data_IF_602330027283
#
_entry.id   IF_602330027283
#
_cell.length_a   1.000
_cell.length_b   1.000
_cell.length_c   1.000
_cell.angle_alpha   90.00
_cell.angle_beta   90.00
_cell.angle_gamma   90.00
#
_symmetry.space_group_name_H-M   'P 1'
#
loop_
_entity.id
_entity.type
_entity.pdbx_description
1 polymer ?
#
# COMPACT_ATOMS: atom_id res chain seq x y z
N UNK A 1 28.91 10.45 11.93
CA UNK A 1 28.56 11.71 10.42
C UNK A 1 28.56 11.49 9.30
N UNK A 2 28.84 10.41 8.69
CA UNK A 2 27.68 9.77 7.50
C UNK A 2 26.70 9.11 7.55
N UNK A 3 26.40 8.15 8.80
CA UNK A 3 25.27 7.13 8.76
C UNK A 3 23.81 8.20 8.84
N UNK A 4 24.42 9.58 9.53
CA UNK A 4 23.02 10.65 9.65
C UNK A 4 22.45 11.82 8.23
N UNK A 5 23.76 11.52 7.30
CA UNK A 5 23.33 11.93 5.98
C UNK A 5 22.62 10.96 4.86
N UNK A 6 22.96 9.74 5.31
CA UNK A 6 22.13 8.47 4.55
C UNK A 6 20.67 8.58 4.97
N UNK A 7 20.57 8.60 5.81
CA UNK A 7 19.45 8.67 6.91
C UNK A 7 18.56 9.74 6.55
N UNK A 8 18.95 11.24 6.18
CA UNK A 8 18.35 11.98 5.78
C UNK A 8 17.90 12.03 4.19
N UNK A 9 18.57 11.04 3.50
CA UNK A 9 18.06 10.95 2.15
C UNK A 9 17.25 10.18 1.90
N UNK A 10 17.00 8.89 2.74
CA UNK A 10 15.64 8.15 2.38
C UNK A 10 14.31 8.24 3.64
N UNK A 11 14.53 8.94 4.64
CA UNK A 11 13.45 9.03 5.75
C UNK A 11 12.41 9.61 4.83
N UNK A 12 12.90 10.90 4.68
CA UNK A 12 11.22 11.64 3.66
C UNK A 12 10.60 11.54 2.64
N UNK A 13 11.58 10.42 1.14
CA UNK A 13 11.07 10.12 0.57
C UNK A 13 10.01 8.71 0.88
N UNK A 14 10.88 7.83 1.41
CA UNK A 14 10.25 6.95 1.86
C UNK A 14 8.63 6.84 2.63
N UNK A 15 8.81 8.01 3.68
CA UNK A 15 7.48 8.62 4.93
C UNK A 15 6.59 9.34 3.79
N UNK A 16 6.81 9.85 2.75
CA UNK A 16 6.04 10.97 1.84
C UNK A 16 5.44 9.73 0.60
N UNK A 17 6.05 8.54 0.44
CA UNK A 17 5.45 7.79 -0.53
C UNK A 17 4.59 7.11 0.35
N UNK A 18 4.81 6.41 1.16
CA UNK A 18 4.21 4.95 2.10
C UNK A 18 2.83 6.20 2.62
N UNK A 19 2.84 7.16 2.89
CA UNK A 19 2.24 7.96 3.58
C UNK A 19 1.32 9.05 2.56
N UNK A 20 1.46 8.78 1.57
CA UNK A 20 0.58 9.49 0.47
C UNK A 20 -0.33 8.23 -0.54
N UNK A 21 0.48 6.87 -0.80
CA UNK A 21 -0.06 6.31 -1.03
C UNK A 21 -1.05 5.56 0.15
N UNK A 22 -0.79 5.84 1.69
CA UNK A 22 -1.79 5.21 2.55
C UNK A 22 -3.43 6.12 2.81
N UNK A 23 -2.96 7.47 2.09
CA UNK A 23 -4.14 8.68 2.42
C UNK A 23 -5.05 8.33 1.30
N UNK A 24 -4.70 7.22 -0.01
CA UNK A 24 -6.09 6.78 -0.46
C UNK A 24 -6.87 5.73 -0.05
N UNK A 25 -6.18 5.31 0.86
CA UNK A 25 -6.38 4.14 1.41
C UNK A 25 -7.05 3.97 3.00
N UNK A 26 -7.76 3.12 3.75
CA UNK A 26 -8.04 3.44 4.65
C UNK A 26 -7.32 2.74 5.90
N UNK A 27 -5.51 3.37 5.58
CA UNK A 27 -4.67 3.57 6.60
C UNK A 27 -4.30 4.56 7.48
N UNK A 28 -3.55 4.61 8.45
CA UNK A 28 -3.24 5.74 9.45
C UNK A 28 -1.60 5.50 8.67
N UNK A 29 -1.05 7.08 8.31
CA UNK A 29 0.10 7.09 8.09
C UNK A 29 1.05 6.72 8.90
N UNK A 30 2.14 6.05 8.40
CA UNK A 30 3.17 5.46 9.24
C UNK A 30 4.26 6.46 10.09
N UNK A 31 4.38 6.21 10.75
CA UNK A 31 5.82 6.82 11.52
C UNK A 31 7.22 6.09 10.90
N UNK A 32 8.41 7.23 10.72
CA UNK A 32 9.71 6.51 10.88
C UNK A 32 10.33 5.67 12.08
N UNK A 33 11.55 5.07 12.35
CA UNK A 33 11.33 4.30 13.28
C UNK A 33 13.27 3.80 13.23
N UNK A 34 14.09 4.51 14.29
CA UNK A 34 15.20 4.12 13.20
C UNK A 34 16.22 3.04 13.87
N UNK A 35 15.46 1.89 14.91
CA UNK A 35 15.68 0.54 14.81
C UNK A 35 15.40 -0.28 13.64
N UNK A 36 14.22 0.04 13.32
CA UNK A 36 13.63 -0.52 12.01
C UNK A 36 15.29 -0.33 11.00
N UNK A 37 15.22 1.30 10.83
CA UNK A 37 16.29 1.66 9.73
C UNK A 37 17.48 0.92 9.86
N UNK A 38 17.90 0.83 11.13
CA UNK A 38 19.32 0.41 11.50
C UNK A 38 19.55 -1.56 11.09
N UNK A 39 18.09 -2.05 11.37
CA UNK A 39 18.39 -3.14 11.44
C UNK A 39 18.26 -3.46 9.78
N UNK A 40 17.73 -2.58 8.63
CA UNK A 40 17.30 -2.78 7.61
C UNK A 40 18.48 -2.28 6.58
N UNK A 41 19.57 -1.74 7.52
CA UNK A 41 20.76 -1.13 6.92
C UNK A 41 21.66 -2.23 6.89
N UNK A 42 21.52 -3.30 8.08
CA UNK A 42 22.90 -4.08 8.43
C UNK A 42 22.93 -5.38 7.31
N UNK A 43 20.80 -5.31 7.45
CA UNK A 43 20.90 -6.44 6.39
C UNK A 43 21.27 -5.91 4.86
N UNK A 44 21.08 -4.87 4.13
CA UNK A 44 21.58 -4.39 3.30
C UNK A 44 22.94 -4.51 2.69
N UNK A 45 23.87 -4.37 3.84
CA UNK A 45 25.52 -4.65 3.60
C UNK A 45 25.70 -5.71 3.63
N UNK A 46 24.83 -6.90 3.93
CA UNK A 46 25.30 -8.54 3.16
C UNK A 46 24.58 -8.50 1.65
N UNK A 47 24.10 -7.27 0.69
CA UNK A 47 23.88 -7.33 -1.14
C UNK A 47 23.02 -8.96 -1.22
N UNK A 48 22.80 -9.69 -0.40
CA UNK A 48 21.48 -10.35 -0.75
C UNK A 48 20.14 -10.23 -1.07
N UNK A 49 19.80 -10.52 -2.63
CA UNK A 49 18.22 -10.27 -3.00
C UNK A 49 17.29 -11.58 -2.70
N UNK A 50 16.93 -11.86 -1.27
CA UNK A 50 16.57 -12.04 -0.17
C UNK A 50 15.72 -11.87 0.68
N UNK A 51 14.66 -12.56 1.49
CA UNK A 51 13.91 -12.20 2.53
C UNK A 51 15.03 -12.53 3.90
N UNK A 52 15.35 -11.39 4.75
CA UNK A 52 16.44 -11.87 5.98
C UNK A 52 15.28 -12.85 6.92
N UNK A 53 14.22 -13.11 6.75
CA UNK A 53 13.83 -14.05 7.79
C UNK A 53 13.97 -13.54 9.00
N UNK A 54 14.16 -12.40 9.38
CA UNK A 54 13.84 -12.02 10.90
C UNK A 54 12.45 -12.09 11.06
N UNK A 55 12.28 -12.97 12.47
CA UNK A 55 10.78 -13.11 12.81
C UNK A 55 10.39 -11.50 13.58
N UNK A 56 8.71 -11.56 12.95
CA UNK A 56 8.04 -10.29 13.56
C UNK A 56 8.11 -9.38 13.05
N UNK A 57 8.69 -9.27 11.52
CA UNK A 57 9.63 -8.26 10.88
C UNK A 57 8.74 -8.08 9.57
N UNK A 58 7.97 -7.24 9.16
CA UNK A 58 7.53 -6.94 7.76
C UNK A 58 8.67 -6.84 6.75
N UNK A 59 8.83 -6.99 5.48
CA UNK A 59 9.60 -6.93 4.71
C UNK A 59 9.47 -6.64 3.61
N UNK A 60 9.93 -5.34 2.49
CA UNK A 60 10.20 -5.23 1.20
C UNK A 60 11.52 -5.04 0.96
N UNK A 61 12.02 -5.40 -0.26
CA UNK A 61 12.93 -5.47 -1.18
C UNK A 61 13.10 -5.21 -2.26
N UNK A 62 13.62 -4.77 -2.82
CA UNK A 62 13.86 -4.23 -4.08
C UNK A 62 15.41 -3.69 -4.92
N UNK A 63 15.81 -4.41 -6.15
CA UNK A 63 16.67 -3.93 -6.78
C UNK A 63 16.75 -3.64 -8.33
N UNK A 64 17.59 -3.33 -8.87
CA UNK A 64 17.52 -2.45 -10.03
C UNK A 64 17.18 -1.30 -10.29
N UNK A 65 17.08 -0.42 -9.20
CA UNK A 65 16.18 0.79 -9.42
C UNK A 65 17.63 1.38 -9.39
N UNK A 66 17.70 2.74 -9.99
CA UNK A 66 18.54 3.79 -9.55
C UNK A 66 18.63 4.40 -8.69
N UNK A 67 17.29 5.03 -7.68
CA UNK A 67 17.15 5.47 -6.16
C UNK A 67 16.43 4.92 -5.37
N UNK A 68 16.39 4.69 -4.23
CA UNK A 68 15.22 4.32 -3.36
C UNK A 68 14.03 4.70 -3.59
N UNK A 69 13.87 6.16 -4.27
CA UNK A 69 12.41 6.49 -4.31
C UNK A 69 11.86 6.14 -5.23
N UNK A 70 12.24 5.40 -6.32
CA UNK A 70 11.72 4.60 -7.63
C UNK A 70 11.28 3.01 -6.82
N UNK A 71 11.76 2.52 -6.00
CA UNK A 71 11.74 1.19 -6.18
C UNK A 71 10.97 1.52 -5.42
N UNK A 72 10.67 2.68 -4.17
CA UNK A 72 9.46 2.46 -3.38
C UNK A 72 8.20 2.92 -4.26
N UNK A 73 8.27 3.48 -4.95
CA UNK A 73 6.98 3.91 -6.30
C UNK A 73 6.81 2.66 -6.52
N UNK A 74 7.60 2.19 -6.82
CA UNK A 74 7.18 0.40 -7.71
C UNK A 74 6.79 -0.11 -6.90
N UNK A 75 6.66 -0.69 -5.70
CA UNK A 75 5.99 -1.51 -4.66
C UNK A 75 4.87 -0.94 -4.64
N UNK A 76 4.40 0.38 -4.97
CA UNK A 76 2.79 0.88 -4.85
C UNK A 76 2.53 0.59 -6.45
N UNK A 77 2.73 0.23 -7.40
CA UNK A 77 1.74 0.39 -8.52
C UNK A 77 1.35 -1.22 -8.77
N UNK A 78 2.11 -2.15 -7.70
CA UNK A 78 1.60 -3.57 -7.61
C UNK A 78 0.06 -3.56 -6.69
N UNK A 79 -0.25 -2.33 -6.53
CA UNK A 79 -2.49 -2.05 -6.38
C UNK A 79 -3.02 -2.63 -7.52
N UNK A 80 -2.14 -2.52 -8.50
CA UNK A 80 -3.06 -2.63 -9.90
C UNK A 80 -2.94 -5.20 -9.80
N UNK A 81 -2.15 -5.48 -9.14
CA UNK A 81 -2.24 -6.72 -9.33
C UNK A 81 -2.73 -7.43 -8.31
N UNK A 82 -3.16 -6.56 -7.12
CA UNK A 82 -4.21 -6.89 -6.23
C UNK A 82 -5.79 -6.72 -6.02
N UNK A 83 -5.94 -8.31 -7.40
CA UNK A 83 -7.30 -7.78 -7.72
C UNK A 83 -7.95 -8.82 -6.81
N UNK A 84 -7.69 -9.66 -6.42
CA UNK A 84 -8.43 -10.82 -5.79
C UNK A 84 -8.56 -10.59 -4.14
N UNK A 85 -8.46 -9.93 -3.52
CA UNK A 85 -8.04 -9.31 -2.22
C UNK A 85 -7.69 -10.86 -1.48
N UNK A 86 -6.31 -11.32 -2.12
CA UNK A 86 -5.45 -12.36 -1.53
C UNK A 86 -4.00 -11.58 -1.98
N UNK A 87 -2.88 -11.72 -1.17
CA UNK A 87 -1.48 -11.68 -0.90
C UNK A 87 -1.34 -12.58 -1.97
N UNK A 88 -0.42 -12.35 -3.18
CA UNK A 88 -0.12 -12.60 -4.08
C UNK A 88 1.29 -12.67 -4.10
N UNK A 89 2.59 -13.38 -5.04
CA UNK A 89 3.73 -12.46 -5.06
C UNK A 89 3.90 -11.54 -6.00
N UNK A 90 3.17 -10.98 -6.43
CA UNK A 90 3.14 -9.75 -7.30
C UNK A 90 2.34 -8.65 -6.71
N UNK A 91 1.81 -8.71 -5.14
CA UNK A 91 0.70 -7.73 -4.38
C UNK A 91 1.95 -7.51 -3.40
N UNK A 92 2.69 -8.43 -3.05
CA UNK A 92 3.09 -8.34 -1.68
C UNK A 92 3.39 -7.14 -1.27
N UNK A 93 4.07 -6.67 -1.68
CA UNK A 93 5.06 -5.31 -1.39
C UNK A 93 3.45 -4.28 -1.20
N UNK A 94 3.20 -4.30 -2.34
CA UNK A 94 1.75 -3.15 -2.23
C UNK A 94 0.93 -3.50 -0.81
N UNK A 95 0.32 -4.56 -0.33
CA UNK A 95 -0.26 -4.90 0.62
C UNK A 95 0.49 -4.63 1.95
N UNK A 96 1.70 -4.77 1.89
CA UNK A 96 2.59 -4.54 3.47
C UNK A 96 2.61 -2.80 3.31
N UNK A 97 2.58 -1.79 2.46
CA UNK A 97 2.78 -0.76 2.37
C UNK A 97 1.32 -0.13 3.05
N UNK A 98 0.03 -0.49 2.66
CA UNK A 98 -1.28 -0.48 3.00
C UNK A 98 -1.36 -1.11 4.15
N UNK A 99 -0.93 -1.97 4.93
CA UNK A 99 -1.26 -2.58 6.09
C UNK A 99 -1.52 -1.96 7.21
N UNK A 100 -2.78 -1.54 7.35
CA UNK A 100 -3.45 -0.93 8.22
C UNK A 100 -2.67 -1.44 9.89
N UNK A 101 -2.31 -2.12 10.17
CA UNK A 101 -1.83 -2.81 11.69
C UNK A 101 -0.40 -2.19 11.66
N UNK A 102 0.38 -1.55 10.79
CA UNK A 102 1.65 -1.63 10.55
C UNK A 102 1.60 -0.29 10.64
N UNK A 103 2.43 0.40 11.58
CA UNK A 103 2.94 1.86 12.50
C UNK A 103 4.03 2.58 12.14
N UNK A 104 4.83 1.49 12.15
CA UNK A 104 6.51 2.12 12.01
C UNK A 104 7.09 1.30 10.15
N UNK A 105 8.20 2.06 10.07
CA UNK A 105 8.63 1.41 9.38
C UNK A 105 9.94 2.26 8.87
N UNK A 106 10.81 1.45 8.96
CA UNK A 106 12.72 1.90 8.61
C UNK A 106 13.54 1.12 7.78
N UNK A 107 13.97 1.66 6.80
CA UNK A 107 14.82 1.39 5.85
C UNK A 107 16.02 1.73 5.79
N UNK A 108 17.35 0.98 4.68
CA UNK A 108 18.70 0.56 4.49
C UNK A 108 18.84 0.67 3.29
N UNK A 109 19.73 0.86 2.48
CA UNK A 109 20.18 0.97 1.25
C UNK A 109 21.69 0.72 1.08
N UNK A 110 22.15 -0.03 0.17
CA UNK A 110 23.55 -0.30 -0.22
C UNK A 110 23.35 -0.57 -1.78
N UNK A 111 24.62 0.29 -2.61
CA UNK A 111 24.92 -0.27 -3.87
C UNK A 111 25.95 -1.81 -3.84
N UNK A 112 25.40 -2.32 -4.58
CA UNK A 112 25.61 -3.66 -4.85
C UNK A 112 26.14 -4.38 -5.99
N UNK A 113 27.37 -5.34 -6.26
CA UNK A 113 27.73 -5.44 -7.03
C UNK A 113 27.19 -6.87 -7.62
N UNK A 114 26.45 -7.11 -8.88
CA UNK A 114 26.00 -8.20 -9.39
C UNK A 114 24.67 -8.69 -8.80
N UNK A 115 23.73 -8.00 -7.86
CA UNK A 115 23.02 -8.38 -7.35
C UNK A 115 21.66 -9.58 -8.74
N UNK A 116 21.29 -8.59 -9.65
CA UNK A 116 20.50 -8.68 -10.55
C UNK A 116 21.10 -9.56 -11.36
N UNK A 117 22.09 -8.71 -11.83
CA UNK A 117 23.59 -8.96 -13.35
C UNK A 117 24.40 -8.92 -12.56
N UNK A 118 25.37 -9.45 -12.65
CA UNK A 118 26.95 -9.98 -12.34
C UNK A 118 27.49 -8.80 -13.45
N UNK A 119 28.77 -8.00 -12.71
CA UNK A 119 28.94 -6.75 -13.33
C UNK A 119 28.44 -5.90 -13.14
N UNK A 120 27.36 -5.19 -12.77
CA UNK A 120 26.54 -4.39 -12.66
C UNK A 120 26.46 -4.03 -11.37
N UNK A 121 26.29 -2.55 -10.81
CA UNK A 121 26.46 -2.19 -9.62
C UNK A 121 24.65 -1.76 -9.73
N UNK A 122 24.17 -1.82 -8.81
CA UNK A 122 22.71 -1.53 -8.34
C UNK A 122 22.87 -1.56 -7.00
N UNK A 123 21.33 -0.94 -6.62
CA UNK A 123 20.84 -0.55 -5.57
C UNK A 123 19.85 -1.61 -4.57
N UNK A 124 20.36 -2.07 -3.59
CA UNK A 124 19.64 -3.06 -2.78
C UNK A 124 18.64 -2.14 -1.53
N UNK A 125 17.82 -1.55 -1.80
CA UNK A 125 16.39 -1.22 -0.89
C UNK A 125 16.19 -2.04 -0.13
N UNK A 126 15.92 -2.41 1.12
CA UNK A 126 15.85 -2.95 2.46
C UNK A 126 14.56 -2.17 3.22
N UNK A 127 13.41 -2.69 3.36
CA UNK A 127 12.20 -1.74 4.10
C UNK A 127 11.63 -2.50 5.53
N UNK A 128 12.02 -2.65 6.61
CA UNK A 128 11.20 -3.26 7.82
C UNK A 128 10.04 -2.77 7.93
N UNK A 129 9.16 -3.18 8.49
CA UNK A 129 7.82 -2.90 8.94
C UNK A 129 7.40 -3.49 10.03
N UNK A 130 6.92 -2.49 11.12
CA UNK A 130 7.02 -3.23 12.52
C UNK A 130 5.20 -2.65 12.99
N UNK A 131 4.58 -2.97 13.55
CA UNK A 131 4.06 -4.45 13.57
C UNK A 131 3.87 -5.60 12.07
N UNK A 132 4.73 -6.45 12.24
CA UNK A 132 4.58 -7.25 10.52
C UNK A 132 3.67 -7.48 9.56
N UNK A 133 3.50 -6.98 8.63
CA UNK A 133 1.99 -6.81 7.62
C UNK A 133 2.15 -8.58 7.16
N UNK A 134 0.96 -8.68 6.11
CA UNK A 134 1.14 -9.67 5.10
C UNK A 134 0.75 -11.26 6.09
N UNK A 135 0.04 -11.21 6.66
CA UNK A 135 -0.69 -12.54 7.77
C UNK A 135 -1.34 -13.00 6.59
N UNK A 136 -1.65 -14.30 6.17
CA UNK A 136 -1.79 -14.81 4.94
C UNK A 136 -3.08 -15.40 5.17
N UNK A 137 -3.55 -15.39 6.21
CA UNK A 137 -4.98 -15.88 6.28
C UNK A 137 -6.10 -14.35 6.31
N UNK A 138 -6.84 -14.99 5.13
CA UNK A 138 -8.39 -14.44 4.15
C UNK A 138 -8.83 -13.55 5.07
N UNK A 139 -9.53 -13.39 6.64
CA UNK A 139 -10.17 -12.79 7.53
C UNK A 139 -8.77 -11.52 7.91
N UNK A 140 -7.57 -11.54 8.13
CA UNK A 140 -6.98 -10.44 8.46
C UNK A 140 -6.60 -9.93 7.43
N UNK A 141 -6.00 -10.60 6.46
CA UNK A 141 -6.01 -9.83 4.99
C UNK A 141 -6.97 -8.55 4.83
N UNK A 142 -8.16 -9.39 4.38
CA UNK A 142 -9.30 -8.04 4.46
C UNK A 142 -9.36 -6.94 5.62
N UNK A 143 -9.53 -7.88 6.59
CA UNK A 143 -9.37 -6.76 7.91
C UNK A 143 -8.26 -5.68 7.98
N UNK A 144 -7.04 -5.78 7.53
CA UNK A 144 -5.59 -4.91 7.35
C UNK A 144 -4.88 -4.48 6.22
N UNK A 145 -5.43 -4.87 4.97
CA UNK A 145 -4.99 -4.16 3.20
C UNK A 145 -6.28 -2.89 3.42
N UNK A 146 -5.50 -1.95 3.17
CA UNK A 146 -6.68 -0.89 3.19
C UNK A 146 -7.33 -0.83 2.49
N UNK A 147 -8.87 -0.21 2.07
CA UNK A 147 -9.56 -0.38 1.14
C UNK A 147 -9.16 0.95 0.27
N UNK A 148 -9.70 0.97 -1.19
CA UNK A 148 -8.98 2.47 -1.76
C UNK A 148 -10.73 3.76 -1.71
N UNK A 149 -10.14 4.21 -0.75
CA UNK A 149 -11.37 5.49 -0.52
C UNK A 149 -11.93 5.94 -1.47
N UNK A 150 -11.39 5.99 -2.98
CA UNK A 150 -11.63 6.45 -4.39
C UNK A 150 -12.77 5.19 -5.02
N UNK A 151 -12.59 3.88 -4.76
CA UNK A 151 -12.96 3.52 -5.29
C UNK A 151 -14.75 2.97 -4.32
N UNK A 152 -14.29 2.92 -3.18
CA UNK A 152 -15.38 2.83 -2.12
C UNK A 152 -16.24 3.93 -2.49
N UNK A 153 -15.96 4.88 -2.91
CA UNK A 153 -17.35 5.95 -3.14
C UNK A 153 -18.49 5.98 -4.47
N UNK A 154 -17.99 4.41 -5.07
CA UNK A 154 -18.51 4.43 -6.42
C UNK A 154 -19.56 3.65 -6.29
N UNK A 155 -20.21 2.57 -5.22
CA UNK A 155 -21.20 1.80 -5.46
C UNK A 155 -22.26 2.25 -3.99
N UNK A 156 -22.11 3.97 -3.60
CA UNK A 156 -23.64 4.45 -3.05
C UNK A 156 -24.55 4.32 -4.64
N UNK A 157 -25.58 3.18 -4.10
CA UNK A 157 -26.64 3.30 -4.87
C UNK A 157 -27.51 4.65 -4.21
N UNK A 158 -27.22 5.82 -5.39
CA UNK A 158 -27.93 6.86 -4.94
C UNK A 158 -29.63 6.40 -4.69
N UNK A 159 -30.13 6.06 -3.71
CA UNK A 159 -31.24 5.90 -3.19
C UNK A 159 -32.09 6.64 -3.64
N UNK A 160 -32.96 6.56 -4.78
CA UNK A 160 -33.82 7.36 -5.51
C UNK A 160 -34.68 8.23 -3.75
N UNK A 161 -34.55 9.12 -3.49
CA UNK A 161 -34.90 10.01 -2.30
C UNK A 161 -36.13 10.50 -3.38
N UNK A 162 -37.19 9.67 -3.50
CA UNK A 162 -38.49 10.05 -3.99
C UNK A 162 -38.94 11.23 -3.82
N UNK A 163 -38.93 12.31 -4.14
CA UNK A 163 -39.21 13.74 -3.89
C UNK A 163 -40.44 13.45 -3.81
N UNK A 164 -41.53 13.45 -2.50
CA UNK A 164 -42.69 13.36 -2.56
C UNK A 164 -43.75 14.84 -2.80
N UNK A 165 -43.96 15.21 -3.68
CA UNK A 165 -44.22 16.42 -4.34
C UNK A 165 -45.52 16.58 -3.64
N UNK A 166 -46.81 17.12 -2.62
CA UNK A 166 -47.79 16.93 -2.09
C UNK A 166 -48.12 18.25 -3.09
N UNK A 167 -48.93 18.33 -4.12
CA UNK A 167 -49.97 18.92 -4.54
C UNK A 167 -51.64 18.58 -4.10
N UNK A 168 -52.22 19.23 -3.98
CA UNK A 168 -53.49 19.10 -3.40
C UNK A 168 -54.34 20.33 -3.82
N UNK A 169 -55.20 19.68 -4.91
CA UNK A 169 -56.65 19.69 -5.69
C UNK A 169 -56.45 19.92 -6.82
N UNK A 170 -57.65 19.26 -7.16
CA UNK A 170 -58.02 19.10 -8.71
C UNK A 170 -58.79 18.16 -9.12
N UNK A 171 -59.87 18.03 -9.26
CA UNK A 171 -61.03 16.97 -9.41
C UNK A 171 -60.87 16.18 -10.64
N UNK A 172 -61.07 15.22 -11.02
CA UNK A 172 -61.60 14.52 -12.26
C UNK A 172 -61.01 13.55 -13.15
N UNK A 173 -61.37 12.40 -13.32
CA UNK A 173 -61.42 11.44 -14.00
C UNK A 173 -59.80 10.40 -13.89
N UNK A 174 -60.38 9.25 -14.21
CA UNK A 174 -59.49 7.72 -14.40
C UNK A 174 -58.99 7.82 -15.32
N UNK A 175 -57.70 7.32 -15.63
CA UNK A 175 -57.36 6.11 -16.75
C UNK A 175 -56.01 5.62 -16.19
N UNK A 176 -57.00 4.64 -16.45
CA UNK A 176 -55.54 3.11 -15.85
C UNK A 176 -55.13 3.18 -16.85
N UNK A 177 -53.22 3.41 -16.72
CA UNK A 177 -52.60 2.44 -17.90
C UNK A 177 -51.52 1.82 -17.50
N UNK A 178 -51.65 0.43 -16.88
CA UNK A 178 -50.77 -0.46 -17.16
C UNK A 178 -49.36 -0.44 -17.94
N UNK A 179 -48.44 -0.14 -17.87
CA UNK A 179 -47.30 -0.94 -19.00
C UNK A 179 -46.04 -1.92 -18.04
N UNK A 180 -46.23 -2.93 -18.13
CA UNK A 180 -45.28 -4.02 -18.00
C UNK A 180 -44.11 -3.77 -19.06
N UNK A 181 -42.73 -4.24 -18.01
CA UNK A 181 -41.56 -5.09 -18.96
C UNK A 181 -40.78 -4.13 -20.03
N UNK A 182 -39.44 -3.66 -19.61
CA UNK A 182 -38.61 -4.11 -19.75
C UNK A 182 -37.00 -4.06 -19.05
#
# INVERSE_FOLDING_TARGET
MARESAYNNLKKPVLEAHNSLRKNFTAEPLTWDDDLADSAQEYAEECEFEHSGISDIGENLAAGYTTPEDAVTAWSNEEDDYKTGKITKDAGHFTQMVWKNTTMVGCGWKECDGILKKGLKQVLLVCHYSPQGNWKDKETVKANVGENVHKSMGTGKIGMVRKVWRSVWGVGAMVVVWCWLQ
#
